data_IF_870840546001
#
_entry.id   IF_870840546001
#
_cell.length_a   1.000
_cell.length_b   1.000
_cell.length_c   1.000
_cell.angle_alpha   90.00
_cell.angle_beta   90.00
_cell.angle_gamma   90.00
#
_symmetry.space_group_name_H-M   'P 1'
#
loop_
_entity.id
_entity.type
_entity.pdbx_description
1 polymer ?
#
# COMPACT_ATOMS: atom_id res chain seq x y z
N UNK A 1 23.97 -4.88 34.31
CA UNK A 1 23.37 -4.83 32.81
C UNK A 1 21.96 -4.50 33.54
N UNK A 2 21.90 -3.51 32.65
CA UNK A 2 19.99 -2.82 32.49
C UNK A 2 20.03 -2.89 31.44
N UNK A 3 19.31 -3.98 30.94
CA UNK A 3 18.48 -3.29 29.37
C UNK A 3 17.58 -2.53 29.50
N UNK A 4 17.93 -1.21 28.71
CA UNK A 4 16.50 -0.09 28.44
C UNK A 4 15.85 -1.22 27.27
N UNK A 5 14.88 -1.21 27.79
CA UNK A 5 13.40 -2.06 26.85
C UNK A 5 13.21 -0.06 25.83
N UNK A 6 13.73 -0.12 25.01
CA UNK A 6 13.26 1.09 23.96
C UNK A 6 11.99 0.67 23.80
N UNK A 7 10.71 0.96 24.22
CA UNK A 7 9.51 0.71 23.45
C UNK A 7 9.26 1.71 22.66
N UNK A 8 8.70 0.59 21.95
CA UNK A 8 7.63 1.82 20.54
C UNK A 8 7.23 2.55 21.36
N UNK A 9 6.89 2.94 22.39
CA UNK A 9 6.04 4.35 22.23
C UNK A 9 6.76 5.87 21.92
N UNK A 10 7.96 5.64 22.02
CA UNK A 10 9.01 6.95 21.97
C UNK A 10 8.84 7.64 20.42
N UNK A 11 8.39 6.40 19.79
CA UNK A 11 8.14 6.93 18.48
C UNK A 11 7.21 7.81 17.15
N UNK A 12 6.02 7.06 18.16
CA UNK A 12 4.76 8.21 18.33
C UNK A 12 4.57 9.05 19.03
N UNK A 13 5.30 9.54 19.72
CA UNK A 13 5.47 10.79 20.59
C UNK A 13 6.08 12.35 19.51
N UNK A 14 7.07 11.65 18.47
CA UNK A 14 7.92 12.48 18.13
C UNK A 14 6.87 12.74 16.93
N UNK A 15 6.07 11.85 15.94
CA UNK A 15 5.53 12.20 14.86
C UNK A 15 3.68 13.02 15.33
N UNK A 16 3.45 13.07 16.62
CA UNK A 16 2.40 13.34 17.16
C UNK A 16 2.25 15.09 16.95
N UNK A 17 3.40 16.02 17.05
CA UNK A 17 3.52 17.38 16.99
C UNK A 17 3.81 17.99 15.75
N UNK A 18 3.65 17.17 14.71
CA UNK A 18 3.50 18.24 13.72
C UNK A 18 2.07 17.68 12.69
N UNK A 19 1.29 16.90 13.35
CA UNK A 19 -0.33 16.52 12.46
C UNK A 19 -1.14 16.47 13.65
N UNK A 20 -2.18 17.17 14.16
CA UNK A 20 -2.67 16.87 15.26
C UNK A 20 -3.73 16.21 14.15
N UNK A 21 -4.15 15.96 13.52
CA UNK A 21 -5.78 15.51 12.48
C UNK A 21 -5.87 14.20 12.14
N UNK A 22 -4.65 13.23 12.26
CA UNK A 22 -4.40 11.77 11.78
C UNK A 22 -5.27 11.27 12.72
N UNK A 23 -5.90 11.50 13.35
CA UNK A 23 -6.61 10.28 14.32
C UNK A 23 -8.16 10.10 14.17
N UNK A 24 -8.99 10.76 12.92
CA UNK A 24 -10.32 11.08 13.07
C UNK A 24 -10.53 10.10 11.55
N UNK A 25 -9.67 9.43 11.12
CA UNK A 25 -10.06 8.70 9.82
C UNK A 25 -10.51 7.16 9.95
N UNK A 26 -10.62 6.56 11.06
CA UNK A 26 -10.34 5.14 11.27
C UNK A 26 -11.36 4.38 11.57
N UNK A 27 -12.84 4.92 11.73
CA UNK A 27 -13.47 4.22 11.61
C UNK A 27 -15.02 3.84 10.86
N UNK A 28 -14.98 3.75 9.69
CA UNK A 28 -16.32 3.13 9.12
C UNK A 28 -16.05 2.80 7.81
N UNK A 29 -16.01 0.97 8.01
CA UNK A 29 -16.11 -0.32 6.90
C UNK A 29 -17.66 0.04 6.96
N UNK A 30 -17.86 1.16 6.14
CA UNK A 30 -19.35 0.42 4.95
C UNK A 30 -18.83 -0.40 4.25
N UNK A 31 -19.75 -1.29 3.84
CA UNK A 31 -19.92 -1.27 2.08
C UNK A 31 -20.17 -0.23 1.18
N UNK A 32 -19.14 0.14 0.82
CA UNK A 32 -19.04 1.51 0.23
C UNK A 32 -18.91 0.87 -1.33
N UNK A 33 -18.91 1.85 -2.24
CA UNK A 33 -18.32 1.79 -3.52
C UNK A 33 -16.91 2.12 -3.60
N UNK A 34 -16.26 0.98 -4.38
CA UNK A 34 -14.37 1.23 -4.13
C UNK A 34 -14.25 1.99 -5.51
N UNK A 35 -13.13 2.74 -4.82
CA UNK A 35 -12.37 3.93 -5.52
C UNK A 35 -11.99 3.30 -7.01
N UNK A 36 -12.21 3.87 -8.19
CA UNK A 36 -11.32 3.82 -9.33
C UNK A 36 -10.08 4.34 -10.12
N UNK A 37 -9.15 3.90 -10.35
CA UNK A 37 -8.51 4.55 -10.93
C UNK A 37 -8.84 4.71 -12.49
N UNK A 38 -8.44 6.02 -12.95
CA UNK A 38 -8.74 6.17 -14.31
C UNK A 38 -7.76 6.98 -14.81
N UNK A 39 -6.85 5.64 -16.09
CA UNK A 39 -5.32 6.78 -16.48
C UNK A 39 -5.77 6.16 -18.13
N UNK A 40 -6.75 6.72 -18.78
CA UNK A 40 -6.95 6.19 -20.34
C UNK A 40 -6.04 6.41 -21.26
N UNK A 41 -5.04 7.73 -20.50
CA UNK A 41 -4.21 7.73 -21.29
C UNK A 41 -2.76 8.18 -21.01
N UNK A 42 -1.55 7.61 -21.13
CA UNK A 42 -0.36 8.08 -20.32
C UNK A 42 0.43 9.58 -20.72
N UNK A 43 -0.34 10.13 -21.45
CA UNK A 43 0.17 11.29 -21.27
C UNK A 43 -0.61 12.70 -20.18
N UNK A 44 -1.60 11.62 -19.62
CA UNK A 44 -2.21 12.81 -18.86
C UNK A 44 -1.99 11.60 -17.19
N UNK A 45 -1.96 12.58 -16.28
CA UNK A 45 -1.68 11.83 -14.45
C UNK A 45 -3.17 10.73 -14.63
N UNK A 46 -2.89 9.61 -13.51
CA UNK A 46 -4.19 9.32 -13.43
C UNK A 46 -4.70 10.23 -12.62
N UNK A 47 -5.70 9.75 -12.39
CA UNK A 47 -6.88 10.40 -11.12
C UNK A 47 -7.67 9.15 -10.42
N UNK A 48 -7.92 9.48 -9.43
CA UNK A 48 -8.97 8.04 -8.60
C UNK A 48 -10.18 8.83 -7.93
N UNK A 49 -11.13 8.02 -8.52
CA UNK A 49 -12.39 8.60 -8.02
C UNK A 49 -12.97 8.20 -6.71
N UNK A 50 -13.90 9.12 -6.57
CA UNK A 50 -14.31 8.74 -5.08
C UNK A 50 -14.81 7.14 -4.77
N UNK A 51 -14.48 6.76 -2.94
CA UNK A 51 -14.95 5.30 -2.77
C UNK A 51 -13.72 5.33 -1.84
N UNK A 52 -14.12 3.65 -1.45
CA UNK A 52 -12.75 3.14 -0.64
C UNK A 52 -11.62 3.03 -0.51
N UNK A 53 -10.54 3.12 -0.36
CA UNK A 53 -9.45 2.86 -0.83
C UNK A 53 -8.87 2.05 0.00
N UNK A 54 -8.36 1.07 -1.33
CA UNK A 54 -7.50 -0.80 -0.23
C UNK A 54 -6.37 -0.29 -0.81
N UNK A 55 -5.26 -1.47 -0.28
CA UNK A 55 -3.91 -1.64 -0.31
C UNK A 55 -3.36 -1.92 -1.84
N UNK A 56 -5.04 -2.69 -2.31
CA UNK A 56 -4.41 -2.85 -4.22
C UNK A 56 -4.31 -1.94 -4.68
N UNK A 57 -5.77 -0.88 -4.63
CA UNK A 57 -6.24 0.33 -5.41
C UNK A 57 -4.78 1.36 -5.37
N UNK A 58 -4.33 1.47 -4.20
CA UNK A 58 -3.22 2.69 -3.25
C UNK A 58 -2.02 2.36 -4.09
N UNK A 59 -1.59 0.73 -4.36
CA UNK A 59 -0.17 0.29 -4.97
C UNK A 59 -0.44 0.54 -6.26
N UNK A 60 -1.75 0.80 -7.26
CA UNK A 60 -2.19 0.83 -8.75
C UNK A 60 -2.00 2.23 -8.66
N UNK A 61 -2.43 2.90 -7.70
CA UNK A 61 -2.03 4.42 -8.10
C UNK A 61 -0.77 4.86 -8.08
N UNK A 62 -0.02 4.14 -7.30
CA UNK A 62 1.69 4.43 -7.38
C UNK A 62 2.18 4.15 -8.45
N UNK A 63 2.06 3.24 -8.99
CA UNK A 63 2.37 2.47 -10.35
C UNK A 63 1.92 3.09 -11.72
N UNK A 64 0.43 3.71 -11.79
CA UNK A 64 0.03 4.61 -12.59
C UNK A 64 0.75 6.37 -12.87
N UNK A 65 0.82 6.53 -11.54
CA UNK A 65 1.82 7.62 -11.23
C UNK A 65 3.13 7.63 -11.88
N UNK A 66 3.66 6.34 -11.28
CA UNK A 66 5.02 6.32 -12.10
C UNK A 66 5.41 5.73 -13.84
N UNK A 67 4.74 5.49 -13.88
CA UNK A 67 4.42 4.90 -15.10
C UNK A 67 4.44 6.40 -16.15
N UNK A 68 3.47 7.47 -15.86
CA UNK A 68 3.13 8.65 -15.71
C UNK A 68 4.12 9.41 -15.72
N UNK A 69 4.98 9.52 -15.03
CA UNK A 69 6.15 10.08 -14.56
C UNK A 69 7.39 9.62 -15.70
N UNK A 70 6.98 8.68 -16.04
CA UNK A 70 8.54 8.31 -16.76
C UNK A 70 8.52 8.42 -17.58
N UNK A 71 6.57 7.96 -18.64
CA UNK A 71 6.35 8.46 -19.86
C UNK A 71 6.53 10.59 -20.20
N UNK A 72 6.21 11.01 -19.02
CA UNK A 72 6.87 12.72 -19.38
C UNK A 72 7.97 13.48 -19.14
N UNK A 73 8.90 12.10 -18.35
CA UNK A 73 10.46 12.59 -17.94
C UNK A 73 9.74 13.79 -16.62
N UNK A 74 8.62 13.49 -15.97
CA UNK A 74 8.93 14.48 -14.72
C UNK A 74 9.89 14.78 -14.03
N UNK A 75 10.73 15.71 -13.74
CA UNK A 75 11.66 15.56 -12.56
C UNK A 75 11.20 15.33 -10.88
N UNK A 76 11.52 14.76 -10.43
CA UNK A 76 12.01 13.57 -8.90
C UNK A 76 11.31 14.68 -7.77
N UNK A 77 11.46 15.95 -7.86
CA UNK A 77 11.00 16.83 -6.77
C UNK A 77 9.88 17.38 -7.26
N UNK A 78 9.22 17.50 -7.92
CA UNK A 78 7.93 17.93 -8.83
C UNK A 78 6.86 16.38 -8.47
N UNK A 79 7.05 15.20 -8.27
CA UNK A 79 6.24 14.05 -8.51
C UNK A 79 5.06 14.19 -8.31
N UNK A 80 4.93 14.39 -6.55
CA UNK A 80 3.76 14.41 -5.90
C UNK A 80 2.66 15.84 -5.77
N UNK A 81 3.85 16.73 -6.06
CA UNK A 81 2.71 18.24 -6.88
C UNK A 81 2.34 17.97 -8.05
N UNK A 82 2.17 17.11 -8.88
CA UNK A 82 2.17 16.40 -10.27
C UNK A 82 0.63 15.71 -10.06
N UNK A 83 0.65 14.80 -9.41
CA UNK A 83 -0.47 14.16 -9.08
C UNK A 83 -0.98 14.23 -7.78
N UNK A 84 -0.83 14.94 -6.69
CA UNK A 84 -1.53 14.98 -5.43
C UNK A 84 -2.82 15.91 -5.20
N UNK A 85 -3.18 16.31 -6.97
CA UNK A 85 -4.86 16.57 -6.86
C UNK A 85 -5.33 16.22 -7.87
N UNK A 86 -4.85 15.01 -8.50
CA UNK A 86 -5.77 13.76 -8.92
C UNK A 86 -6.67 12.79 -8.31
N UNK A 87 -6.50 12.76 -7.17
CA UNK A 87 -7.56 12.42 -5.86
C UNK A 87 -8.62 12.96 -5.82
N UNK A 88 -10.13 12.10 -6.33
CA UNK A 88 -11.49 13.19 -5.98
C UNK A 88 -11.62 12.05 -4.94
N UNK A 89 -12.44 12.54 -3.99
CA UNK A 89 -13.27 12.33 -2.48
C UNK A 89 -13.01 13.82 -1.53
N UNK A 90 -13.92 14.04 -0.68
CA UNK A 90 -13.92 15.30 0.27
C UNK A 90 -12.82 14.80 1.16
N UNK A 91 -12.95 14.09 1.52
CA UNK A 91 -11.53 13.58 2.59
C UNK A 91 -10.44 13.75 1.93
N UNK A 92 -10.28 13.54 0.64
CA UNK A 92 -8.71 13.51 -0.06
C UNK A 92 -8.18 14.71 -0.56
N UNK A 93 -9.42 15.60 -0.75
CA UNK A 93 -9.47 16.87 -0.91
C UNK A 93 -9.07 17.86 -0.08
N UNK A 94 -10.03 17.77 1.33
CA UNK A 94 -9.92 18.50 2.10
C UNK A 94 -8.22 18.07 2.82
N UNK A 95 -7.83 17.41 2.32
CA UNK A 95 -6.17 17.14 3.23
C UNK A 95 -5.03 17.51 2.78
N UNK A 96 -5.67 17.67 1.13
CA UNK A 96 -4.77 18.00 0.23
C UNK A 96 -4.69 19.72 0.49
N UNK A 97 -5.49 19.89 0.56
CA UNK A 97 -5.99 21.61 0.57
C UNK A 97 -5.54 21.87 2.06
N UNK A 98 -5.46 21.36 2.90
CA UNK A 98 -4.62 21.66 4.11
C UNK A 98 -3.11 21.70 3.85
N UNK A 99 -2.89 20.36 3.21
CA UNK A 99 -1.09 20.45 3.68
C UNK A 99 -0.66 20.42 2.10
N UNK A 100 -1.46 21.56 1.44
CA UNK A 100 -0.98 21.81 0.21
C UNK A 100 0.63 22.48 0.11
N UNK A 101 1.16 23.27 0.91
CA UNK A 101 2.41 23.82 0.88
C UNK A 101 3.80 22.41 1.18
N UNK A 102 3.17 22.20 1.93
CA UNK A 102 3.83 20.70 2.18
C UNK A 102 4.37 19.74 1.13
N UNK A 103 2.92 19.17 0.00
CA UNK A 103 2.69 18.39 -0.61
C UNK A 103 3.67 18.78 -1.71
N UNK A 104 4.37 20.38 -1.81
CA UNK A 104 4.95 20.27 -2.75
C UNK A 104 6.50 20.14 -2.77
N UNK A 105 7.08 20.38 -1.78
CA UNK A 105 8.19 19.72 -1.28
C UNK A 105 8.45 18.82 -0.68
N UNK A 106 7.54 17.58 -0.50
CA UNK A 106 6.97 16.28 -0.15
C UNK A 106 7.89 15.22 -1.15
N UNK A 107 9.05 14.46 -0.83
CA UNK A 107 9.55 13.43 -1.84
C UNK A 107 8.36 12.18 -1.57
N UNK A 108 8.43 11.18 -2.77
CA UNK A 108 7.94 10.09 -3.44
C UNK A 108 7.50 9.20 -2.24
N UNK A 109 8.62 9.29 -0.99
CA UNK A 109 8.69 8.03 -0.61
C UNK A 109 7.84 8.40 0.48
N UNK A 110 8.09 9.79 1.14
CA UNK A 110 7.17 10.52 2.31
C UNK A 110 5.63 10.34 2.10
N UNK A 111 5.80 10.50 0.64
CA UNK A 111 4.35 10.85 -0.13
C UNK A 111 3.58 9.11 0.39
N UNK A 112 4.26 8.28 -0.24
CA UNK A 112 3.72 6.92 0.29
C UNK A 112 3.29 6.72 1.00
N UNK A 113 3.89 6.96 2.69
CA UNK A 113 3.89 6.41 3.83
C UNK A 113 2.81 6.87 4.23
N UNK A 114 2.60 8.70 4.11
CA UNK A 114 1.55 9.36 4.19
C UNK A 114 0.49 8.82 3.58
N UNK A 115 0.08 8.42 2.72
CA UNK A 115 -0.97 7.73 2.22
C UNK A 115 -1.22 6.29 2.59
N UNK A 116 -0.86 5.70 2.95
CA UNK A 116 -0.61 4.58 3.37
C UNK A 116 -1.38 4.67 5.01
N UNK A 117 -0.95 5.95 5.91
CA UNK A 117 -1.56 6.11 7.13
C UNK A 117 -2.76 6.65 7.09
N UNK A 118 -3.48 7.63 5.95
CA UNK A 118 -4.11 8.12 5.49
C UNK A 118 -5.59 7.30 5.50
N UNK A 119 -5.08 6.44 4.38
CA UNK A 119 -6.14 5.47 3.91
C UNK A 119 -6.26 4.28 4.35
N UNK A 120 -5.22 3.67 4.74
CA UNK A 120 -5.31 2.39 5.19
C UNK A 120 -5.30 1.93 7.01
N UNK A 121 -6.11 0.93 6.92
CA UNK A 121 -6.29 0.58 8.80
C UNK A 121 -4.61 0.58 9.68
N UNK A 122 -4.51 0.83 10.46
CA UNK A 122 -3.11 1.13 11.36
C UNK A 122 -2.72 -0.25 11.08
N UNK A 123 -3.14 -1.45 11.14
CA UNK A 123 -2.80 -3.10 10.78
C UNK A 123 -2.60 -3.22 9.69
N UNK A 124 -2.90 -2.87 8.27
CA UNK A 124 -3.15 -3.14 7.67
C UNK A 124 -1.78 -4.00 7.08
N UNK A 125 -0.61 -3.85 7.21
CA UNK A 125 0.64 -4.64 7.00
C UNK A 125 0.79 -6.19 7.66
N UNK A 126 0.41 -5.70 8.91
CA UNK A 126 -0.24 -7.37 9.47
C UNK A 126 -1.18 -8.02 9.11
N UNK A 127 -2.43 -7.45 9.04
CA UNK A 127 -3.29 -8.27 8.20
C UNK A 127 -3.34 -8.59 6.53
N UNK A 128 -2.31 -8.23 5.87
CA UNK A 128 -2.10 -8.60 4.66
C UNK A 128 -1.24 -9.67 4.55
N UNK A 129 -0.23 -9.46 5.92
CA UNK A 129 0.91 -10.44 5.52
C UNK A 129 0.29 -12.29 6.30
N UNK A 130 -0.66 -11.58 7.10
CA UNK A 130 -1.49 -12.87 7.78
C UNK A 130 -2.33 -13.78 6.47
N UNK A 131 -3.25 -12.91 5.86
CA UNK A 131 -4.25 -13.21 4.62
C UNK A 131 -3.29 -13.81 3.60
N UNK A 132 -2.51 -13.59 3.30
CA UNK A 132 -1.23 -14.20 3.08
C UNK A 132 -0.82 -15.33 3.36
N UNK A 133 -0.20 -15.75 4.05
CA UNK A 133 0.05 -16.59 5.11
C UNK A 133 -0.62 -17.65 5.34
N UNK A 134 -2.15 -17.61 5.26
CA UNK A 134 -3.02 -18.01 5.62
C UNK A 134 -3.99 -18.52 3.88
N UNK A 135 -3.46 -18.43 2.97
CA UNK A 135 -3.73 -18.56 1.51
C UNK A 135 -3.15 -20.36 1.24
N UNK A 136 -4.35 -20.74 1.10
CA UNK A 136 -3.88 -22.33 1.43
C UNK A 136 -4.71 -22.43 -0.92
N UNK A 137 -3.71 -23.59 -1.38
CA UNK A 137 -4.04 -24.14 -2.87
C UNK A 137 -5.40 -24.53 -3.09
N UNK A 138 -6.13 -25.40 -1.79
CA UNK A 138 -6.75 -25.85 -2.33
C UNK A 138 -7.93 -26.58 -3.44
N UNK A 139 -8.98 -25.79 -4.09
CA UNK A 139 -9.13 -26.22 -5.68
C UNK A 139 -8.38 -25.45 -6.71
N UNK A 140 -7.47 -24.64 -6.13
CA UNK A 140 -7.05 -23.36 -7.67
C UNK A 140 -5.96 -23.93 -8.11
N UNK A 141 -5.62 -23.92 -9.41
CA UNK A 141 -4.30 -24.28 -9.80
C UNK A 141 -3.07 -23.81 -8.77
N UNK A 142 -1.73 -24.59 -9.13
CA UNK A 142 -0.45 -23.75 -8.43
C UNK A 142 -0.07 -22.66 -9.14
N UNK A 143 -0.68 -22.36 -10.11
CA UNK A 143 -0.37 -21.21 -10.60
C UNK A 143 -0.77 -20.34 -9.85
N UNK A 144 -2.41 -20.04 -10.41
CA UNK A 144 -3.38 -19.44 -9.77
C UNK A 144 -3.02 -18.95 -8.20
N UNK A 145 -3.20 -20.01 -7.15
CA UNK A 145 -2.51 -20.00 -6.00
C UNK A 145 -0.96 -18.98 -5.74
N UNK A 146 0.09 -19.55 -6.99
CA UNK A 146 1.65 -18.84 -6.51
C UNK A 146 1.46 -17.44 -7.14
N UNK A 147 0.38 -17.00 -7.69
CA UNK A 147 0.21 -15.63 -8.07
C UNK A 147 -0.43 -14.78 -7.29
N UNK A 148 -1.46 -15.34 -6.90
CA UNK A 148 -2.16 -14.49 -5.26
C UNK A 148 -0.92 -14.01 -4.34
N UNK A 149 -0.62 -14.89 -4.08
CA UNK A 149 0.48 -15.13 -2.80
C UNK A 149 1.62 -14.57 -3.17
N UNK A 150 2.31 -14.53 -4.52
CA UNK A 150 3.29 -13.31 -4.91
C UNK A 150 2.34 -11.64 -5.06
N UNK A 151 1.24 -12.08 -5.45
CA UNK A 151 0.29 -10.63 -5.36
C UNK A 151 0.35 -10.16 -4.15
N UNK A 152 -0.16 -10.59 -3.12
CA UNK A 152 0.03 -10.06 -1.47
C UNK A 152 1.19 -9.87 -0.99
N UNK A 153 2.48 -10.16 -1.80
CA UNK A 153 3.85 -9.85 -0.77
C UNK A 153 4.62 -8.86 -1.62
N UNK A 154 3.60 -8.64 -3.09
CA UNK A 154 4.60 -7.48 -3.93
C UNK A 154 3.56 -6.22 -3.48
N UNK A 155 2.39 -5.98 -2.54
CA UNK A 155 1.57 -5.14 -2.10
C UNK A 155 2.55 -5.04 -0.93
N UNK A 156 3.17 -5.74 0.12
CA UNK A 156 3.90 -5.78 1.12
C UNK A 156 5.75 -5.08 0.68
N UNK A 157 5.69 -4.74 -0.50
CA UNK A 157 7.36 -3.89 -1.05
C UNK A 157 7.22 -2.67 -0.61
N UNK A 158 8.99 -3.35 0.22
CA UNK A 158 9.23 -1.91 0.90
C UNK A 158 8.51 -1.79 2.50
N UNK A 159 7.95 -2.77 2.95
CA UNK A 159 7.80 -3.13 4.06
C UNK A 159 8.59 -4.19 5.24
N UNK A 160 8.66 -4.07 6.24
CA UNK A 160 9.21 -5.26 6.91
C UNK A 160 8.45 -6.25 6.59
N UNK A 161 7.63 -6.79 6.72
CA UNK A 161 6.80 -7.81 6.15
C UNK A 161 6.81 -8.13 4.96
N UNK A 162 7.48 -7.57 4.13
CA UNK A 162 7.61 -8.35 2.46
C UNK A 162 8.63 -9.48 3.25
N UNK A 163 7.97 -10.96 2.43
CA UNK A 163 8.80 -12.15 2.24
C UNK A 163 10.21 -12.10 1.28
N UNK A 164 11.27 -12.45 1.02
CA UNK A 164 12.38 -12.55 0.51
C UNK A 164 12.12 -13.37 -0.12
N UNK A 165 12.60 -14.51 -1.34
CA UNK A 165 12.82 -15.45 -1.99
C UNK A 165 12.65 -16.82 -1.15
N UNK A 166 13.47 -17.31 -0.44
CA UNK A 166 13.32 -18.46 0.51
C UNK A 166 12.30 -18.38 1.12
N UNK A 167 11.48 -17.10 2.28
CA UNK A 167 10.69 -17.56 2.86
C UNK A 167 9.51 -17.71 2.08
N UNK A 168 9.42 -16.99 0.44
CA UNK A 168 8.26 -17.07 -0.32
C UNK A 168 7.95 -18.93 -0.89
N UNK A 169 8.82 -18.89 -1.27
CA UNK A 169 9.68 -20.41 -1.38
C UNK A 169 8.97 -21.63 -0.21
N UNK A 170 9.08 -20.97 1.15
CA UNK A 170 8.84 -22.05 2.05
C UNK A 170 7.27 -21.99 1.89
N UNK A 171 6.72 -20.33 1.90
CA UNK A 171 5.39 -20.39 2.05
C UNK A 171 4.07 -21.06 1.02
N UNK A 172 4.96 -21.27 -0.11
CA UNK A 172 4.18 -22.09 -1.31
C UNK A 172 4.15 -23.41 -0.81
N UNK A 173 5.23 -23.97 -0.58
CA UNK A 173 5.83 -25.79 -0.45
C UNK A 173 4.56 -25.71 0.89
N UNK A 174 4.76 -25.09 1.96
CA UNK A 174 3.65 -25.72 2.97
C UNK A 174 2.21 -25.37 2.32
N UNK A 175 2.02 -24.49 1.88
CA UNK A 175 0.36 -24.16 1.43
C UNK A 175 0.18 -25.06 0.35
N UNK A 176 0.96 -26.04 -0.55
CA UNK A 176 0.49 -26.31 -1.87
C UNK A 176 -0.25 -27.70 -1.16
N UNK A 177 -1.11 -28.37 -2.25
CA UNK A 177 -1.70 -29.68 -2.01
C UNK A 177 -0.58 -30.64 -2.32
N UNK A 178 -0.86 -31.68 -1.04
CA UNK A 178 -0.10 -32.75 -1.29
C UNK A 178 0.35 -33.58 -2.62
N UNK A 179 -0.76 -33.58 -3.35
CA UNK A 179 -0.56 -34.50 -4.15
C UNK A 179 0.48 -33.91 -5.26
N UNK A 180 0.76 -32.50 -5.42
CA UNK A 180 1.89 -32.04 -5.87
C UNK A 180 3.39 -32.40 -5.10
N UNK A 181 3.55 -32.56 -4.29
CA UNK A 181 4.52 -32.52 -3.25
C UNK A 181 5.28 -34.20 -3.31
N UNK A 182 4.39 -35.12 -3.68
CA UNK A 182 4.80 -36.25 -3.84
C UNK A 182 5.00 -36.91 -5.62
N UNK A 183 5.03 -35.64 -5.75
CA UNK A 183 5.92 -36.03 -7.70
C UNK A 183 6.89 -35.84 -7.66
N UNK A 184 7.81 -35.22 -6.75
CA UNK A 184 9.04 -34.09 -6.80
C UNK A 184 9.87 -35.97 -6.10
N UNK A 185 9.43 -36.97 -6.32
CA UNK A 185 10.76 -37.94 -5.53
C UNK A 185 10.95 -39.14 -6.40
#
# INVERSE_FOLDING_TARGET
MSCVHISAFSCLTAFTLAFPFVTLFQDATVMGMHAKIDQSNLTKPPTMGEGDIDTSLLWNWFNKSKVFFRHKSIPANTHVSTIAWGMSGIHAIHWLSANSPLLNDMDWETYKTQMCTLFLASDWEHTLRMDMLHLQQGTHSFVDFSLDVMGKNNLLAGTDSFLNNELLQDTLEVNMNCDLTCECH
#
